data_IF_538383456130
#
_entry.id   IF_538383456130
#
_cell.length_a   1.000
_cell.length_b   1.000
_cell.length_c   1.000
_cell.angle_alpha   90.00
_cell.angle_beta   90.00
_cell.angle_gamma   90.00
#
_symmetry.space_group_name_H-M   'P 1'
#
loop_
_entity.id
_entity.type
_entity.pdbx_description
1 polymer ?
#
# COMPACT_ATOMS: atom_id res chain seq x y z
N UNK A 1 -10.15 -51.89 -66.58
CA UNK A 1 -9.13 -51.03 -66.32
C UNK A 1 -9.00 -50.87 -65.23
N UNK A 2 -8.77 -51.51 -64.33
CA UNK A 2 -7.18 -51.63 -63.61
C UNK A 2 -6.61 -50.18 -63.19
N UNK A 3 -6.34 -49.45 -62.50
CA UNK A 3 -5.50 -50.38 -60.89
C UNK A 3 -5.69 -49.30 -59.97
N UNK A 4 -5.49 -49.81 -58.97
CA UNK A 4 -5.66 -49.67 -57.57
C UNK A 4 -3.85 -49.27 -56.94
N UNK A 5 -3.47 -48.11 -56.96
CA UNK A 5 -2.01 -47.23 -56.25
C UNK A 5 -2.17 -46.61 -55.30
N UNK A 6 -1.41 -47.02 -53.92
CA UNK A 6 -1.88 -46.71 -52.52
C UNK A 6 -0.85 -45.58 -51.89
N UNK A 7 -1.59 -45.02 -50.62
CA UNK A 7 -1.36 -43.52 -50.52
C UNK A 7 -0.07 -43.65 -50.14
N UNK A 8 0.65 -42.63 -50.37
CA UNK A 8 2.14 -42.18 -49.96
C UNK A 8 2.48 -41.54 -48.45
N UNK A 9 3.13 -42.02 -47.79
CA UNK A 9 3.23 -41.65 -46.53
C UNK A 9 4.14 -40.06 -46.56
N UNK A 10 3.81 -39.07 -46.11
CA UNK A 10 4.51 -37.98 -45.90
C UNK A 10 5.06 -37.95 -44.65
N UNK A 11 6.73 -37.75 -44.76
CA UNK A 11 7.44 -37.85 -43.16
C UNK A 11 6.68 -36.68 -42.42
N UNK A 12 6.82 -37.17 -41.52
CA UNK A 12 6.64 -36.77 -40.16
C UNK A 12 7.25 -35.49 -40.37
N UNK A 13 7.42 -34.34 -39.41
CA UNK A 13 8.53 -32.68 -38.98
C UNK A 13 8.94 -33.94 -37.81
N UNK A 14 10.57 -34.22 -37.44
CA UNK A 14 11.52 -34.73 -36.55
C UNK A 14 11.05 -33.25 -35.55
N UNK A 15 10.41 -33.49 -34.42
CA UNK A 15 10.66 -33.11 -33.39
C UNK A 15 12.41 -33.19 -32.32
N UNK A 16 12.61 -32.13 -33.04
CA UNK A 16 13.96 -31.80 -32.00
C UNK A 16 13.71 -31.65 -30.78
N UNK A 17 13.72 -33.00 -29.83
CA UNK A 17 14.33 -32.64 -28.40
C UNK A 17 14.98 -32.41 -28.26
N UNK A 18 14.54 -30.58 -27.38
CA UNK A 18 16.28 -29.75 -26.17
C UNK A 18 16.63 -30.67 -25.88
N UNK A 19 17.71 -31.08 -25.99
CA UNK A 19 19.08 -31.42 -24.73
C UNK A 19 18.68 -30.59 -23.04
N UNK A 20 18.56 -31.45 -22.64
CA UNK A 20 18.28 -30.99 -20.70
C UNK A 20 20.01 -31.03 -20.92
N UNK A 21 20.06 -29.73 -19.96
CA UNK A 21 21.13 -28.83 -19.62
C UNK A 21 21.47 -27.42 -19.19
N UNK A 22 20.54 -26.62 -19.50
CA UNK A 22 20.45 -25.62 -18.80
C UNK A 22 19.15 -25.58 -17.32
N UNK A 23 19.70 -25.43 -16.48
CA UNK A 23 19.20 -24.54 -15.09
C UNK A 23 18.72 -23.23 -15.41
N UNK A 24 17.57 -23.14 -14.89
CA UNK A 24 17.01 -21.72 -15.39
C UNK A 24 17.64 -20.86 -14.60
N UNK A 25 18.23 -19.64 -15.23
CA UNK A 25 18.79 -18.35 -14.39
C UNK A 25 17.49 -18.17 -13.15
N UNK A 26 18.62 -18.07 -12.12
CA UNK A 26 17.70 -17.48 -10.65
C UNK A 26 17.19 -16.19 -11.12
N UNK A 27 15.87 -16.20 -10.81
CA UNK A 27 14.63 -15.12 -11.29
C UNK A 27 15.14 -14.28 -10.56
N UNK A 28 16.02 -13.45 -11.44
CA UNK A 28 16.85 -11.79 -10.69
C UNK A 28 15.44 -11.04 -10.22
N UNK A 29 14.80 -11.40 -8.88
CA UNK A 29 13.60 -10.74 -8.06
C UNK A 29 13.76 -9.20 -9.17
N UNK A 30 12.95 -9.19 -10.25
CA UNK A 30 12.53 -7.53 -10.82
C UNK A 30 11.97 -6.90 -9.90
N UNK A 31 13.43 -6.03 -9.31
CA UNK A 31 13.42 -4.54 -8.98
C UNK A 31 12.76 -3.84 -9.94
N UNK A 32 11.29 -3.47 -9.67
CA UNK A 32 10.40 -2.55 -9.78
C UNK A 32 11.15 -1.57 -10.66
N UNK A 33 10.89 -0.94 -11.70
CA UNK A 33 11.66 0.04 -12.38
C UNK A 33 11.53 1.52 -11.32
N UNK A 34 12.72 2.09 -11.05
CA UNK A 34 12.91 2.76 -9.75
C UNK A 34 11.78 4.29 -10.58
N UNK A 35 10.74 4.07 -10.83
CA UNK A 35 9.94 5.57 -10.76
C UNK A 35 10.30 6.92 -10.62
N UNK A 36 10.71 7.91 -11.50
CA UNK A 36 10.99 9.30 -10.85
C UNK A 36 9.73 9.94 -9.93
N UNK A 37 10.14 10.32 -9.01
CA UNK A 37 9.85 10.53 -7.62
C UNK A 37 10.55 11.73 -7.26
N UNK A 38 9.57 13.15 -7.44
CA UNK A 38 9.72 14.53 -6.74
C UNK A 38 8.32 13.93 -5.46
N UNK A 39 8.90 14.14 -4.31
CA UNK A 39 8.11 13.97 -2.99
C UNK A 39 8.43 15.14 -2.15
N UNK A 40 7.54 16.29 -2.26
CA UNK A 40 7.76 17.34 -0.91
C UNK A 40 6.58 16.94 0.25
N UNK A 41 7.25 16.90 1.26
CA UNK A 41 6.96 17.60 3.09
C UNK A 41 6.23 18.46 3.07
N UNK A 42 5.01 18.94 3.24
CA UNK A 42 4.96 20.62 3.82
C UNK A 42 4.22 19.94 5.47
N UNK A 43 4.88 20.55 6.77
CA UNK A 43 4.22 20.23 8.00
C UNK A 43 4.06 21.06 8.43
N UNK A 44 3.20 22.31 8.47
CA UNK A 44 2.64 23.58 9.33
C UNK A 44 2.18 23.26 10.12
N UNK A 45 1.61 21.77 10.46
CA UNK A 45 1.47 21.22 11.93
C UNK A 45 2.59 21.29 12.76
N UNK A 46 3.43 21.15 12.43
CA UNK A 46 4.74 20.63 13.05
C UNK A 46 4.64 19.42 13.82
N UNK A 47 3.77 18.52 13.66
CA UNK A 47 3.67 17.35 13.98
C UNK A 47 4.81 16.52 14.35
N UNK A 48 5.46 15.59 15.13
CA UNK A 48 6.48 15.02 15.72
C UNK A 48 6.35 13.63 15.48
N UNK A 49 4.69 13.46 15.15
CA UNK A 49 4.65 12.05 14.72
C UNK A 49 4.47 11.68 13.53
N UNK A 50 4.77 12.47 12.11
CA UNK A 50 5.01 12.52 11.06
C UNK A 50 6.35 11.91 11.02
N UNK A 51 6.60 9.96 9.83
CA UNK A 51 7.86 10.43 9.50
C UNK A 51 8.65 11.12 8.76
N UNK A 52 9.89 10.82 9.16
CA UNK A 52 10.51 11.53 8.04
C UNK A 52 10.78 11.11 6.36
N UNK A 53 10.80 12.70 5.58
CA UNK A 53 10.77 12.70 4.71
C UNK A 53 11.54 11.51 3.54
N UNK A 54 12.40 11.14 3.86
CA UNK A 54 12.93 10.14 3.10
C UNK A 54 12.34 8.50 3.51
N UNK A 55 11.72 8.20 4.44
CA UNK A 55 11.07 6.96 4.96
C UNK A 55 9.88 7.17 4.10
N UNK A 56 8.67 8.58 3.69
CA UNK A 56 7.65 8.66 2.99
C UNK A 56 8.12 8.15 1.83
N UNK A 57 9.11 8.51 1.38
CA UNK A 57 9.90 8.62 -0.14
C UNK A 57 9.87 6.98 -0.37
N UNK A 58 10.67 6.29 0.61
CA UNK A 58 10.55 4.49 0.16
C UNK A 58 9.03 4.46 0.30
N UNK A 59 8.14 4.81 0.88
CA UNK A 59 7.04 3.77 0.89
C UNK A 59 6.31 4.48 -0.32
N UNK A 60 6.24 5.60 -0.77
CA UNK A 60 5.87 6.08 -2.09
C UNK A 60 6.31 5.42 -3.13
N UNK A 61 7.57 5.17 -3.27
CA UNK A 61 8.35 4.18 -4.65
C UNK A 61 7.64 2.82 -4.53
N UNK A 62 7.39 2.15 -3.53
CA UNK A 62 6.22 0.69 -3.22
C UNK A 62 5.41 0.68 -4.03
N UNK A 63 4.40 2.04 -3.60
CA UNK A 63 3.01 1.83 -3.95
C UNK A 63 3.15 2.72 -5.73
N UNK A 64 4.12 3.57 -6.59
CA UNK A 64 3.82 3.84 -7.88
C UNK A 64 4.49 3.40 -8.58
N UNK A 65 3.66 3.24 -9.82
CA UNK A 65 3.32 2.30 -10.70
C UNK A 65 4.11 3.36 -12.21
N UNK A 66 4.08 4.55 -11.92
CA UNK A 66 4.40 5.53 -12.88
C UNK A 66 5.10 6.47 -12.16
N UNK A 67 6.43 7.51 -13.02
CA UNK A 67 6.74 9.04 -12.78
C UNK A 67 5.27 9.41 -12.06
N UNK A 68 5.51 10.38 -10.63
CA UNK A 68 5.07 11.17 -9.80
C UNK A 68 5.50 12.34 -9.19
N UNK A 69 4.66 13.28 -8.97
CA UNK A 69 5.05 14.28 -8.24
C UNK A 69 3.74 14.28 -7.17
N UNK A 70 4.57 14.31 -6.12
CA UNK A 70 3.22 14.45 -5.02
C UNK A 70 4.06 15.28 -3.68
N UNK A 71 2.87 16.34 -3.60
CA UNK A 71 2.85 16.95 -2.42
C UNK A 71 2.25 16.33 -0.80
N UNK A 72 2.69 15.63 0.41
CA UNK A 72 2.40 15.90 1.76
C UNK A 72 2.16 16.53 2.07
N UNK A 73 0.74 17.05 2.62
CA UNK A 73 0.85 18.23 3.50
C UNK A 73 0.29 17.83 5.09
N UNK A 74 0.83 17.68 6.23
CA UNK A 74 0.33 17.65 7.16
C UNK A 74 -0.31 18.91 8.38
N UNK A 75 -1.65 18.89 8.49
CA UNK A 75 -2.56 19.87 8.91
C UNK A 75 -2.99 19.27 10.26
N UNK A 76 -3.93 20.27 10.69
CA UNK A 76 -4.08 20.58 11.80
C UNK A 76 -5.73 19.76 11.60
N UNK A 77 -6.74 19.55 13.05
CA UNK A 77 -7.82 19.58 12.62
C UNK A 77 -8.38 20.55 12.34
N UNK A 78 -8.10 21.76 12.31
CA UNK A 78 -8.98 22.36 11.99
C UNK A 78 -9.18 23.17 11.06
N UNK A 79 -7.53 23.06 10.00
CA UNK A 79 -7.77 23.46 8.71
C UNK A 79 -7.89 21.77 8.33
N UNK A 80 -7.85 20.83 7.85
CA UNK A 80 -8.45 19.63 7.90
C UNK A 80 -10.16 19.76 7.55
N UNK A 81 -10.61 19.93 8.67
CA UNK A 81 -12.24 20.37 8.83
C UNK A 81 -12.59 21.46 7.63
N UNK A 82 -11.72 22.17 7.33
CA UNK A 82 -12.03 23.49 6.32
C UNK A 82 -11.60 23.00 5.26
N UNK A 83 -11.04 22.14 5.27
CA UNK A 83 -10.70 21.79 3.25
C UNK A 83 -11.82 20.43 3.48
N UNK A 84 -11.99 19.64 3.97
CA UNK A 84 -13.34 18.84 3.81
C UNK A 84 -14.29 19.29 3.85
N UNK A 85 -14.35 20.52 4.37
CA UNK A 85 -16.14 21.65 4.22
C UNK A 85 -15.95 22.06 2.87
N UNK A 86 -14.83 22.71 2.68
CA UNK A 86 -14.61 23.33 1.20
C UNK A 86 -14.51 22.30 -0.34
N UNK A 87 -14.03 21.45 -0.16
CA UNK A 87 -13.99 20.67 -1.27
C UNK A 87 -14.80 19.03 -1.37
N UNK A 88 -15.43 19.06 -0.12
CA UNK A 88 -16.64 17.78 0.21
C UNK A 88 -18.05 18.25 0.61
N UNK A 89 -18.02 19.52 1.05
CA UNK A 89 -18.72 19.72 1.81
C UNK A 89 -19.32 19.16 3.37
N UNK A 90 -18.00 18.47 4.10
CA UNK A 90 -18.54 17.69 4.73
C UNK A 90 -17.84 18.55 6.05
N UNK A 91 -18.52 18.57 7.33
CA UNK A 91 -18.31 19.48 8.16
C UNK A 91 -16.99 18.93 9.56
N UNK A 92 -16.19 18.06 9.17
CA UNK A 92 -15.53 17.45 10.23
C UNK A 92 -14.26 16.75 9.82
N UNK A 93 -13.22 17.10 10.50
CA UNK A 93 -12.08 16.49 9.77
C UNK A 93 -11.66 15.41 9.60
N UNK A 94 -11.12 15.45 8.96
CA UNK A 94 -10.59 13.57 8.44
C UNK A 94 -9.67 13.41 8.26
N UNK A 95 -9.23 11.95 7.79
CA UNK A 95 -7.47 11.53 8.09
C UNK A 95 -6.73 11.70 7.07
N UNK A 96 -7.51 12.03 5.63
CA UNK A 96 -6.99 12.14 4.60
C UNK A 96 -7.65 12.79 3.65
N UNK A 97 -7.39 13.66 2.93
CA UNK A 97 -7.79 14.03 1.32
C UNK A 97 -7.10 14.07 0.40
N UNK A 98 -7.49 13.67 -0.74
CA UNK A 98 -6.64 13.43 -2.08
C UNK A 98 -6.94 14.37 -2.83
N UNK A 99 -6.00 15.48 -3.59
CA UNK A 99 -6.08 16.31 -4.54
C UNK A 99 -5.56 15.22 -5.92
N UNK A 100 -5.87 15.10 -6.87
CA UNK A 100 -5.52 15.13 -8.40
C UNK A 100 -5.29 15.60 -9.24
N UNK A 101 -4.00 16.17 -9.73
CA UNK A 101 -4.04 17.37 -10.64
C UNK A 101 -3.66 16.47 -11.80
N UNK A 102 -4.21 16.44 -13.06
CA UNK A 102 -3.74 15.88 -14.36
C UNK A 102 -4.47 14.44 -14.47
N UNK A 103 -5.23 14.90 -15.73
CA UNK A 103 -6.09 14.18 -16.70
C UNK A 103 -5.10 13.22 -17.69
N UNK A 104 -4.18 13.00 -17.19
CA UNK A 104 -2.94 11.41 -17.84
C UNK A 104 -2.55 12.28 -19.13
N UNK A 105 -1.98 13.65 -19.18
CA UNK A 105 -1.64 14.65 -20.16
C UNK A 105 -0.21 14.35 -20.44
N UNK A 106 0.01 13.50 -21.38
CA UNK A 106 1.33 13.73 -21.77
C UNK A 106 2.29 14.33 -21.53
N UNK A 107 3.02 13.66 -20.48
CA UNK A 107 4.56 14.54 -20.15
C UNK A 107 5.42 14.13 -21.44
N UNK A 108 5.90 15.59 -22.13
CA UNK A 108 6.45 15.77 -23.58
C UNK A 108 7.22 14.39 -23.62
N UNK A 109 7.24 13.38 -24.36
CA UNK A 109 7.71 11.99 -23.96
C UNK A 109 6.61 10.53 -23.80
N UNK A 110 5.37 10.86 -23.84
CA UNK A 110 4.40 9.70 -23.89
C UNK A 110 4.21 9.06 -22.68
N UNK A 111 4.02 9.35 -21.59
CA UNK A 111 4.22 8.86 -20.47
C UNK A 111 3.18 8.83 -19.41
N UNK A 112 2.34 8.20 -18.98
CA UNK A 112 1.27 9.00 -17.85
C UNK A 112 2.07 9.29 -16.48
N UNK A 113 2.01 10.39 -16.28
CA UNK A 113 2.53 11.38 -15.02
C UNK A 113 1.74 11.07 -13.77
N UNK A 114 1.45 10.97 -11.92
CA UNK A 114 0.71 11.28 -11.27
C UNK A 114 1.30 12.49 -10.81
N UNK A 115 0.25 13.38 -10.72
CA UNK A 115 0.67 14.44 -9.78
C UNK A 115 -0.54 14.60 -9.19
N UNK A 116 -0.09 15.15 -7.36
CA UNK A 116 -1.36 15.53 -6.78
C UNK A 116 -0.85 15.80 -5.16
N UNK A 117 -2.12 15.80 -4.55
CA UNK A 117 -1.45 16.29 -3.50
C UNK A 117 -2.22 15.70 -2.21
N UNK A 118 -1.68 14.80 -1.14
CA UNK A 118 -2.51 14.41 0.12
C UNK A 118 -2.16 15.11 1.51
N UNK A 119 -3.66 15.49 1.62
CA UNK A 119 -3.61 16.04 3.08
C UNK A 119 -3.89 15.39 4.13
N UNK A 120 -2.98 15.37 5.48
CA UNK A 120 -3.07 14.19 6.08
C UNK A 120 -3.70 14.72 7.49
N UNK A 121 -4.34 14.78 8.15
CA UNK A 121 -5.01 15.27 9.43
C UNK A 121 -4.12 14.38 10.96
N UNK A 122 -2.53 15.67 11.16
CA UNK A 122 -1.76 14.48 12.34
C UNK A 122 -2.59 14.17 13.67
N UNK A 123 -3.61 14.58 14.28
CA UNK A 123 -4.62 14.32 15.17
C UNK A 123 -5.50 13.20 15.27
N UNK A 124 -6.06 13.45 13.87
CA UNK A 124 -6.90 12.27 13.69
C UNK A 124 -6.37 10.93 13.14
N UNK A 125 -5.03 10.87 12.39
CA UNK A 125 -4.14 9.90 12.55
C UNK A 125 -4.04 9.60 13.71
N UNK A 126 -3.15 10.05 14.56
CA UNK A 126 -2.64 9.73 16.23
C UNK A 126 -3.63 9.28 16.93
N UNK A 127 -5.21 10.01 16.90
CA UNK A 127 -6.40 9.25 17.77
C UNK A 127 -6.79 7.88 16.65
N UNK A 128 -6.77 7.70 15.49
CA UNK A 128 -7.25 6.45 14.92
C UNK A 128 -6.28 5.03 15.27
N UNK A 129 -4.70 5.49 14.60
CA UNK A 129 -3.90 4.54 15.36
C UNK A 129 -3.79 3.90 16.58
N UNK A 130 -3.82 5.16 17.42
CA UNK A 130 -4.35 4.70 19.27
C UNK A 130 -5.20 3.80 19.58
N UNK A 131 -6.91 4.44 19.04
CA UNK A 131 -7.77 3.33 18.82
C UNK A 131 -7.71 2.14 18.20
N UNK A 132 -7.18 2.03 17.72
CA UNK A 132 -6.28 0.44 16.53
C UNK A 132 -5.03 0.23 17.40
N UNK A 133 -4.62 0.72 18.47
CA UNK A 133 -3.70 -0.25 18.83
C UNK A 133 -2.21 -0.18 17.98
N UNK A 134 -2.38 0.47 17.35
CA UNK A 134 -1.25 0.77 16.10
C UNK A 134 -0.23 1.83 16.20
N UNK A 135 1.25 1.84 15.80
CA UNK A 135 2.13 3.13 16.40
C UNK A 135 1.51 3.54 14.82
N UNK A 136 1.87 4.83 15.10
CA UNK A 136 1.20 6.30 14.11
C UNK A 136 1.89 5.97 12.92
N UNK A 137 3.39 5.55 12.63
CA UNK A 137 3.50 5.41 11.35
C UNK A 137 3.60 4.38 10.82
N UNK A 138 2.81 3.11 11.38
CA UNK A 138 1.57 2.15 10.28
C UNK A 138 0.82 2.66 9.61
N UNK A 139 0.02 3.52 10.80
CA UNK A 139 -1.39 4.21 9.56
C UNK A 139 -0.64 5.30 8.84
N UNK A 140 0.50 6.06 8.97
CA UNK A 140 0.64 6.83 7.85
C UNK A 140 1.18 6.28 6.49
N UNK A 141 1.46 5.08 7.12
CA UNK A 141 2.24 4.07 5.67
C UNK A 141 0.88 3.93 5.08
N UNK A 142 -0.26 3.33 5.78
CA UNK A 142 -1.51 2.93 5.41
C UNK A 142 -2.27 4.24 4.25
N UNK A 143 -2.14 5.66 4.89
CA UNK A 143 -2.95 6.60 4.52
C UNK A 143 -2.07 6.92 3.08
N UNK A 144 -0.64 7.53 3.29
CA UNK A 144 -0.28 7.27 2.08
C UNK A 144 -0.07 6.61 0.99
N UNK A 145 -0.07 4.89 0.93
CA UNK A 145 -0.11 3.97 0.05
C UNK A 145 -1.78 4.02 -0.09
N UNK A 146 -2.74 3.99 0.82
CA UNK A 146 -4.56 4.41 -0.05
C UNK A 146 -4.20 5.84 -0.94
N UNK A 147 -3.71 6.82 -0.31
CA UNK A 147 -3.56 8.09 -1.15
C UNK A 147 -2.88 7.92 -2.62
N UNK A 148 -1.87 7.83 -2.68
CA UNK A 148 -1.14 7.30 -3.98
C UNK A 148 -1.83 6.75 -4.97
N UNK A 149 -2.47 4.98 -4.11
CA UNK A 149 -3.33 4.63 -5.17
C UNK A 149 -4.72 5.05 -5.86
N UNK A 150 -5.40 5.89 -5.04
CA UNK A 150 -6.37 6.71 -5.49
C UNK A 150 -5.78 7.83 -6.53
N UNK A 151 -4.76 8.09 -5.88
CA UNK A 151 -4.30 9.52 -7.41
C UNK A 151 -3.74 8.84 -8.33
N UNK A 152 -3.26 7.19 -8.44
CA UNK A 152 -3.34 6.46 -9.84
C UNK A 152 -4.83 5.92 -10.21
N UNK A 153 -6.15 6.15 -10.17
CA UNK A 153 -7.71 6.11 -10.83
C UNK A 153 -7.46 4.60 -10.19
N UNK A 154 -6.92 3.90 -8.79
CA UNK A 154 -7.64 3.00 -8.30
C UNK A 154 -8.59 3.54 -7.51
N UNK A 155 -10.18 2.97 -7.30
CA UNK A 155 -11.35 3.53 -6.60
C UNK A 155 -11.83 1.90 -5.37
N UNK A 156 -12.26 2.58 -4.79
CA UNK A 156 -12.36 1.83 -3.57
C UNK A 156 -14.17 1.76 -2.89
N UNK A 157 -14.81 2.38 -4.61
CA UNK A 157 -16.35 2.79 -4.48
C UNK A 157 -17.27 1.80 -4.37
N UNK A 158 -16.63 0.54 -5.60
CA UNK A 158 -17.88 -0.55 -5.54
C UNK A 158 -17.05 -2.20 -5.40
N UNK A 159 -17.67 -3.00 -5.36
CA UNK A 159 -17.39 -4.26 -4.64
C UNK A 159 -15.84 -5.02 -5.34
N UNK A 160 -16.10 -5.08 -6.80
CA UNK A 160 -14.64 -5.83 -7.12
C UNK A 160 -13.64 -4.83 -7.63
N UNK A 161 -13.83 -3.42 -7.73
CA UNK A 161 -12.46 -2.71 -7.29
C UNK A 161 -11.90 -2.82 -5.98
N UNK A 162 -12.52 -2.70 -5.07
CA UNK A 162 -12.47 -2.36 -3.59
C UNK A 162 -11.33 -3.37 -3.33
N UNK A 163 -12.17 -4.68 -3.44
CA UNK A 163 -11.36 -5.98 -3.33
C UNK A 163 -9.90 -5.99 -4.02
N UNK A 164 -9.81 -5.60 -5.36
CA UNK A 164 -8.41 -5.48 -5.86
C UNK A 164 -7.56 -4.06 -5.28
N UNK A 165 -7.75 -3.13 -4.91
CA UNK A 165 -7.22 -2.02 -4.19
C UNK A 165 -6.96 -2.70 -2.87
N UNK A 166 -7.51 -3.64 -1.88
CA UNK A 166 -6.89 -4.13 -0.89
C UNK A 166 -6.17 -4.83 -0.95
N UNK A 167 -5.88 -5.75 -1.77
CA UNK A 167 -5.31 -6.73 -1.92
C UNK A 167 -3.36 -6.08 -2.33
N UNK A 168 -3.81 -4.68 -3.15
CA UNK A 168 -2.55 -4.30 -3.66
C UNK A 168 -2.23 -3.51 -2.23
N UNK A 169 -2.36 -2.19 -1.57
CA UNK A 169 -2.77 -2.34 -0.60
C UNK A 169 -2.16 -3.18 0.51
N UNK A 170 -2.36 -4.29 0.96
CA UNK A 170 -1.97 -5.74 1.86
C UNK A 170 -0.42 -6.09 0.88
N UNK A 171 -0.57 -6.13 -0.08
CA UNK A 171 0.60 -6.33 -0.64
C UNK A 171 1.85 -5.55 -0.68
N UNK A 172 1.60 -4.16 -0.51
CA UNK A 172 2.71 -3.04 -0.92
C UNK A 172 3.37 -2.81 0.92
N UNK A 173 1.77 -2.57 1.82
CA UNK A 173 2.56 -2.65 3.37
C UNK A 173 3.43 -3.65 3.82
N UNK A 174 2.90 -5.20 3.31
CA UNK A 174 3.71 -6.06 3.43
C UNK A 174 5.42 -6.40 3.23
N UNK A 175 5.63 -5.65 2.07
CA UNK A 175 6.96 -5.38 1.20
C UNK A 175 7.12 -4.61 2.35
N UNK A 176 6.63 -3.55 2.90
CA UNK A 176 7.23 -2.45 3.09
C UNK A 176 7.76 -2.66 4.87
N UNK A 177 7.05 -4.02 5.45
CA UNK A 177 6.81 -4.88 6.69
C UNK A 177 5.91 -4.21 7.91
N UNK A 178 5.07 -3.76 7.73
CA UNK A 178 3.72 -3.12 7.71
C UNK A 178 2.78 -4.10 8.51
N UNK A 179 2.11 -4.50 9.13
CA UNK A 179 0.66 -5.49 10.19
C UNK A 179 0.01 -5.14 8.80
N UNK A 180 -0.95 -6.21 8.10
CA UNK A 180 -2.22 -6.08 7.00
C UNK A 180 -2.88 -4.69 7.94
N UNK A 181 -3.47 -3.86 7.13
CA UNK A 181 -4.33 -2.45 8.33
C UNK A 181 -5.73 -3.11 8.21
N UNK A 182 -6.20 -4.39 7.99
CA UNK A 182 -7.44 -4.66 7.37
C UNK A 182 -7.72 -5.99 9.07
N UNK A 183 -6.36 -6.40 8.86
CA UNK A 183 -6.53 -7.85 9.84
C UNK A 183 -7.21 -7.24 12.04
N UNK A 184 -7.71 -7.51 12.21
CA UNK A 184 -8.45 -7.72 13.68
C UNK A 184 -7.15 -7.33 14.57
N UNK A 185 -7.09 -6.21 14.83
CA UNK A 185 -6.28 -6.05 16.03
C UNK A 185 -4.99 -6.95 16.98
N UNK A 186 -3.85 -7.11 17.17
CA UNK A 186 -4.11 -8.57 17.77
C UNK A 186 -4.63 -8.68 19.15
N UNK A 187 -5.28 -9.56 19.49
CA UNK A 187 -6.03 -9.97 20.60
C UNK A 187 -4.67 -9.88 21.41
N UNK A 188 -4.88 -9.09 22.44
CA UNK A 188 -3.99 -8.84 23.26
C UNK A 188 -3.90 -10.14 24.11
N UNK A 189 -2.81 -11.12 24.08
CA UNK A 189 -2.85 -11.91 25.08
C UNK A 189 -2.45 -11.04 26.49
N UNK A 190 -3.45 -11.35 27.18
CA UNK A 190 -3.17 -10.54 28.98
C UNK A 190 -2.03 -11.63 29.39
N UNK A 191 -1.18 -11.04 28.97
CA UNK A 191 0.17 -11.03 29.92
C UNK A 191 0.03 -11.22 31.64
N UNK A 192 -1.17 -11.21 32.09
CA UNK A 192 -1.21 -11.40 33.39
C UNK A 192 -1.67 -12.40 34.29
N UNK A 193 -0.98 -13.35 33.51
CA UNK A 193 -0.68 -14.85 34.33
C UNK A 193 0.85 -15.18 34.79
N UNK A 194 0.98 -14.44 36.00
CA UNK A 194 2.14 -14.30 36.67
C UNK A 194 1.94 -15.46 37.00
N UNK A 195 2.36 -16.72 37.37
CA UNK A 195 2.15 -18.28 38.00
C UNK A 195 2.62 -18.29 39.31
N UNK A 196 3.10 -17.04 40.11
CA UNK A 196 4.71 -16.88 41.13
C UNK A 196 3.23 -16.24 42.39
N UNK A 197 1.98 -15.71 42.45
CA UNK A 197 1.29 -15.47 43.37
C UNK A 197 0.44 -16.48 43.77
N UNK A 198 0.67 -17.58 43.86
CA UNK A 198 -0.12 -18.45 44.79
C UNK A 198 0.38 -19.31 46.11
N UNK A 199 1.27 -18.74 46.65
CA UNK A 199 2.16 -19.06 48.14
C UNK A 199 1.75 -17.73 48.92
N UNK A 200 0.53 -18.28 49.64
CA UNK A 200 0.21 -17.62 51.23
C UNK A 200 -1.23 -17.39 51.16
N UNK A 201 -1.92 -18.59 51.77
CA UNK A 201 -3.18 -18.57 52.65
C UNK A 201 -3.58 -19.35 52.59
N UNK A 202 -3.81 -20.22 53.23
CA UNK A 202 -4.35 -21.54 53.99
C UNK A 202 -3.50 -22.02 54.86
N UNK A 203 -3.30 -21.76 56.05
CA UNK A 203 -2.64 -22.60 56.97
C UNK A 203 -2.39 -21.86 58.99
N UNK A 204 -3.67 -21.70 59.07
CA UNK A 204 -3.68 -20.96 60.14
C UNK A 204 -4.79 -21.20 61.24
N UNK A 205 -5.43 -22.19 61.71
CA UNK A 205 -6.57 -21.71 62.69
C UNK A 205 -6.36 -22.43 64.03
N UNK A 206 -6.16 -22.00 65.25
CA UNK A 206 -5.91 -22.26 66.40
C UNK A 206 -7.46 -23.15 66.47
#
# INVERSE_FOLDING_TARGET
MSAAVPPGEMPQPMTLRPRSGQRPPRARRRVAAAHGLDLVLQNPARSRSVPPVATLRRWARAALEAPAEITVRVVDATESRRLNREFRGRDYATNVLSFAYGDGGNAAGGGRRVCGDLVLCAPVVRAEAHAQGKPPAVHYAHLLVHGLLHLQGHDHGEDAPAARMERRERRILAQLGFPDPFAPGPCREDSSRDPTLMSRRADRNP
#
